data_IF_478332697812
#
_entry.id   IF_478332697812
#
_cell.length_a   1.000
_cell.length_b   1.000
_cell.length_c   1.000
_cell.angle_alpha   90.00
_cell.angle_beta   90.00
_cell.angle_gamma   90.00
#
_symmetry.space_group_name_H-M   'P 1'
#
loop_
_entity.id
_entity.type
_entity.pdbx_description
1 polymer ?
#
# COMPACT_ATOMS: atom_id res chain seq x y z
N UNK A 1 -33.43 47.21 17.52
CA UNK A 1 -32.67 46.13 16.40
C UNK A 1 -32.80 44.81 17.02
N UNK A 2 -33.38 43.59 16.86
CA UNK A 2 -33.54 42.73 18.24
C UNK A 2 -31.78 41.62 18.23
N UNK A 3 -31.65 41.22 19.27
CA UNK A 3 -30.44 40.49 19.60
C UNK A 3 -30.41 39.08 18.48
N UNK A 4 -31.39 38.72 18.06
CA UNK A 4 -32.08 37.78 17.17
C UNK A 4 -31.26 37.77 15.99
N UNK A 5 -31.37 38.98 14.87
CA UNK A 5 -30.89 39.82 13.81
C UNK A 5 -29.82 39.92 13.90
N UNK A 6 -28.64 40.47 14.91
CA UNK A 6 -27.38 40.61 15.13
C UNK A 6 -26.70 38.99 14.68
N UNK A 7 -27.38 38.08 15.94
CA UNK A 7 -26.88 36.53 15.66
C UNK A 7 -26.96 35.71 14.56
N UNK A 8 -28.13 36.17 13.83
CA UNK A 8 -28.31 35.47 12.43
C UNK A 8 -27.82 35.79 11.56
N UNK A 9 -27.22 37.63 11.36
CA UNK A 9 -26.40 37.79 10.81
C UNK A 9 -24.98 37.45 11.14
N UNK A 10 -24.85 37.05 11.74
CA UNK A 10 -23.52 36.71 12.51
C UNK A 10 -23.34 35.06 12.21
N UNK A 11 -24.04 34.26 12.19
CA UNK A 11 -24.15 33.08 11.59
C UNK A 11 -24.20 32.64 10.17
N UNK A 12 -25.01 33.63 9.30
CA UNK A 12 -24.84 33.82 7.81
C UNK A 12 -23.27 34.00 7.47
N UNK A 13 -23.27 35.19 8.17
CA UNK A 13 -21.87 35.90 7.80
C UNK A 13 -20.40 35.03 8.14
N UNK A 14 -20.48 33.98 9.28
CA UNK A 14 -19.48 32.90 9.48
C UNK A 14 -19.60 31.68 8.35
N UNK A 15 -20.82 31.19 8.29
CA UNK A 15 -21.69 30.16 6.79
C UNK A 15 -20.30 30.55 5.81
N UNK A 16 -21.13 31.85 5.30
CA UNK A 16 -20.21 32.50 4.15
C UNK A 16 -18.95 32.54 3.84
N UNK A 17 -18.25 32.55 5.19
CA UNK A 17 -16.65 32.90 5.33
C UNK A 17 -16.29 31.75 5.03
N UNK A 18 -16.81 30.77 5.48
CA UNK A 18 -16.83 29.11 5.70
C UNK A 18 -16.60 28.35 4.38
N UNK A 19 -17.68 29.03 3.57
CA UNK A 19 -17.68 27.95 2.17
C UNK A 19 -16.87 28.81 1.23
N UNK A 20 -17.23 30.39 1.25
CA UNK A 20 -16.06 30.83 0.35
C UNK A 20 -14.89 30.58 0.76
N UNK A 21 -14.04 30.41 2.27
CA UNK A 21 -12.55 29.59 2.41
C UNK A 21 -12.60 28.11 2.15
N UNK A 22 -13.79 27.35 1.92
CA UNK A 22 -14.11 26.48 1.31
C UNK A 22 -14.02 26.07 0.24
N UNK A 23 -14.30 27.01 -1.01
CA UNK A 23 -14.13 26.94 -2.26
C UNK A 23 -12.73 27.49 -2.78
N UNK A 24 -12.10 28.04 -1.89
CA UNK A 24 -11.14 29.00 -2.12
C UNK A 24 -9.71 27.76 -2.31
N UNK A 25 -9.91 26.85 -0.87
CA UNK A 25 -9.37 25.81 -0.45
C UNK A 25 -10.04 24.87 -1.72
N UNK A 26 -10.72 24.04 -2.14
CA UNK A 26 -10.88 23.45 -3.78
C UNK A 26 -10.42 23.90 -4.29
N UNK A 27 -10.09 25.28 -4.87
CA UNK A 27 -9.82 26.06 -6.32
C UNK A 27 -8.06 25.92 -5.92
N UNK A 28 -7.38 25.82 -5.07
CA UNK A 28 -6.18 26.11 -4.34
C UNK A 28 -5.33 23.90 -4.59
N UNK A 29 -6.43 23.87 -4.28
CA UNK A 29 -6.01 22.06 -4.30
C UNK A 29 -6.13 21.83 -5.80
N UNK A 30 -4.63 21.14 -6.24
CA UNK A 30 -4.14 20.86 -7.29
C UNK A 30 -4.91 19.61 -8.15
N UNK A 31 -6.57 19.84 -7.70
CA UNK A 31 -7.47 19.05 -8.35
C UNK A 31 -7.28 17.49 -7.46
N UNK A 32 -8.11 16.56 -7.70
CA UNK A 32 -8.13 15.30 -7.42
C UNK A 32 -6.89 14.41 -7.71
N UNK A 33 -5.92 14.98 -7.99
CA UNK A 33 -4.90 14.08 -8.82
C UNK A 33 -4.48 13.00 -7.88
N UNK A 34 -4.04 11.94 -7.97
CA UNK A 34 -3.89 10.79 -7.65
C UNK A 34 -1.87 11.11 -8.01
N UNK A 35 -1.08 11.99 -8.51
CA UNK A 35 0.09 12.32 -8.69
C UNK A 35 0.55 13.40 -7.89
N UNK A 36 -0.69 14.23 -7.22
CA UNK A 36 0.05 15.24 -5.97
C UNK A 36 0.50 14.63 -5.04
N UNK A 37 1.30 15.11 -4.22
CA UNK A 37 1.66 14.20 -2.83
C UNK A 37 0.73 14.31 -1.64
N UNK A 38 0.22 13.57 -0.98
CA UNK A 38 -0.80 14.29 -0.16
C UNK A 38 0.08 15.79 0.70
N UNK A 39 -0.76 16.51 1.88
CA UNK A 39 -0.20 17.74 2.72
C UNK A 39 0.30 17.22 3.97
N UNK A 40 1.03 17.42 4.53
CA UNK A 40 1.85 17.32 5.67
C UNK A 40 0.77 16.91 6.73
N UNK A 41 -0.50 17.91 6.69
CA UNK A 41 -1.99 17.59 7.65
C UNK A 41 -2.72 16.92 7.54
N UNK A 42 -2.90 16.56 5.89
CA UNK A 42 -3.68 15.26 5.31
C UNK A 42 -3.06 14.08 6.00
N UNK A 43 -1.91 13.85 5.58
CA UNK A 43 -1.06 12.64 6.64
C UNK A 43 -1.21 12.93 7.50
N UNK A 44 -0.78 13.61 8.86
CA UNK A 44 -1.18 12.97 10.01
C UNK A 44 -2.37 13.43 10.52
N UNK A 45 -3.45 13.49 9.92
CA UNK A 45 -5.41 13.80 10.20
C UNK A 45 -5.11 11.82 9.84
N UNK A 46 -5.20 11.36 8.79
CA UNK A 46 -4.94 10.36 7.79
C UNK A 46 -4.33 9.18 9.01
N UNK A 47 -3.29 9.25 9.22
CA UNK A 47 -2.30 8.65 10.08
C UNK A 47 -3.27 8.34 12.16
N UNK A 48 -3.46 9.84 12.07
CA UNK A 48 -4.52 9.54 13.60
C UNK A 48 -5.47 9.46 13.48
N UNK A 49 -6.47 9.40 12.27
CA UNK A 49 -7.83 8.62 12.37
C UNK A 49 -7.36 7.23 12.27
N UNK A 50 -6.55 6.77 11.13
CA UNK A 50 -6.62 5.31 11.09
C UNK A 50 -6.48 5.05 12.76
N UNK A 51 -5.15 5.33 13.34
CA UNK A 51 -4.82 4.60 14.47
C UNK A 51 -5.91 4.61 15.27
N UNK A 52 -6.77 5.80 15.27
CA UNK A 52 -8.00 5.87 16.18
C UNK A 52 -9.03 4.88 16.08
N UNK A 53 -9.07 4.61 14.72
CA UNK A 53 -9.71 3.66 14.44
C UNK A 53 -9.92 2.36 14.42
N UNK A 54 -8.81 1.87 14.45
CA UNK A 54 -8.08 0.29 14.76
C UNK A 54 -8.43 0.06 16.40
N UNK A 55 -9.49 -1.05 16.69
CA UNK A 55 -10.03 -1.59 18.09
C UNK A 55 -8.79 -1.12 19.51
N UNK A 56 -8.70 -1.64 20.30
CA UNK A 56 -7.73 -1.32 21.07
C UNK A 56 -7.27 -2.81 21.28
N UNK A 57 -8.09 -3.65 21.69
CA UNK A 57 -7.97 -5.56 21.15
C UNK A 57 -7.23 -5.22 20.18
N UNK A 58 -7.71 -5.02 19.02
CA UNK A 58 -6.85 -5.62 17.88
C UNK A 58 -4.89 -5.33 18.34
N UNK A 59 -4.82 -4.22 18.73
CA UNK A 59 -3.45 -3.88 18.79
C UNK A 59 -2.90 -4.39 19.95
N UNK A 60 -3.73 -4.99 20.82
CA UNK A 60 -2.82 -5.58 22.06
C UNK A 60 -2.73 -6.86 21.78
N UNK A 61 -3.05 -7.51 20.44
CA UNK A 61 -2.53 -8.76 19.79
C UNK A 61 -1.19 -8.54 19.79
N UNK A 62 -0.46 -9.94 20.29
CA UNK A 62 1.07 -10.47 20.02
C UNK A 62 0.45 -11.19 18.85
N UNK A 63 1.46 -11.30 17.93
CA UNK A 63 1.76 -12.52 16.83
C UNK A 63 1.90 -13.43 17.28
N UNK A 64 1.10 -14.82 17.12
CA UNK A 64 1.03 -16.23 17.74
C UNK A 64 1.92 -16.90 16.81
N UNK A 65 2.58 -16.39 15.77
CA UNK A 65 3.10 -17.46 14.78
C UNK A 65 4.65 -17.08 15.46
N UNK A 66 5.53 -18.15 15.78
CA UNK A 66 7.14 -17.90 15.86
C UNK A 66 7.82 -17.51 14.72
N UNK A 67 8.57 -16.39 14.35
CA UNK A 67 9.67 -15.77 13.54
C UNK A 67 11.10 -16.94 13.32
N UNK A 68 10.11 -18.20 12.55
CA UNK A 68 11.00 -18.99 12.09
C UNK A 68 11.93 -19.01 10.69
N UNK A 69 12.92 -19.16 10.08
CA UNK A 69 13.38 -18.63 8.61
C UNK A 69 12.47 -19.47 7.48
N UNK A 70 11.64 -20.33 8.01
CA UNK A 70 10.43 -21.18 7.13
C UNK A 70 9.47 -20.43 6.82
N UNK A 71 8.83 -19.72 8.22
CA UNK A 71 7.71 -18.54 7.85
C UNK A 71 8.27 -17.55 7.26
N UNK A 72 9.26 -16.76 7.68
CA UNK A 72 9.85 -15.30 6.49
C UNK A 72 10.12 -15.76 5.48
N UNK A 73 10.66 -17.26 4.80
CA UNK A 73 10.63 -17.86 3.31
C UNK A 73 9.22 -17.96 2.98
N UNK A 74 8.08 -18.05 3.55
CA UNK A 74 6.44 -18.55 3.10
C UNK A 74 6.11 -16.96 3.25
N UNK A 75 6.38 -16.34 3.68
CA UNK A 75 6.23 -14.67 4.02
C UNK A 75 6.36 -13.89 2.57
N UNK A 76 7.39 -14.02 2.63
CA UNK A 76 8.49 -13.57 1.62
C UNK A 76 8.17 -13.81 0.14
N UNK A 77 7.73 -15.25 -0.22
CA UNK A 77 6.82 -15.84 -1.45
C UNK A 77 5.39 -15.26 -1.53
N UNK A 78 4.81 -15.06 -0.81
CA UNK A 78 2.98 -14.62 -0.35
C UNK A 78 3.62 -13.04 -0.43
N UNK A 79 4.03 -12.32 0.12
CA UNK A 79 4.22 -11.35 -0.32
C UNK A 79 4.68 -10.39 -1.93
N UNK A 80 5.91 -11.21 -2.33
CA UNK A 80 6.31 -10.99 -3.99
C UNK A 80 5.05 -11.11 -4.70
N UNK A 81 4.12 -12.41 -4.47
CA UNK A 81 2.94 -12.25 -5.03
C UNK A 81 2.01 -11.47 -5.09
N UNK A 82 1.33 -10.73 -3.99
CA UNK A 82 0.38 -10.44 -3.46
C UNK A 82 0.43 -8.92 -3.37
N UNK A 83 1.55 -8.43 -2.36
CA UNK A 83 1.69 -6.89 -2.14
C UNK A 83 2.67 -6.27 -2.89
N UNK A 84 3.92 -6.99 -3.50
CA UNK A 84 5.05 -6.41 -4.23
C UNK A 84 4.13 -5.19 -5.03
N UNK A 85 3.15 -5.35 -5.79
CA UNK A 85 2.77 -5.04 -6.99
C UNK A 85 2.34 -3.53 -6.87
N UNK A 86 1.98 -2.87 -5.23
CA UNK A 86 1.80 -1.77 -4.71
C UNK A 86 3.25 -1.74 -3.98
N UNK A 87 3.78 -2.38 -2.87
CA UNK A 87 4.54 -2.14 -2.29
C UNK A 87 6.09 -2.42 -1.96
N UNK A 88 6.25 -2.67 -3.72
CA UNK A 88 7.78 -2.86 -4.23
C UNK A 88 7.82 -4.43 -2.82
N UNK A 89 8.86 -5.21 -3.82
CA UNK A 89 10.04 -6.59 -2.91
C UNK A 89 10.17 -6.07 -1.76
N UNK A 90 10.89 -4.63 -1.58
CA UNK A 90 11.44 -4.22 -0.37
C UNK A 90 11.14 -3.84 0.64
N UNK A 91 9.17 -3.25 0.34
CA UNK A 91 8.43 -2.28 1.01
C UNK A 91 8.83 -1.34 0.74
N UNK A 92 9.35 -0.48 -0.23
CA UNK A 92 9.64 0.53 -0.22
C UNK A 92 8.22 1.56 -0.92
N UNK A 93 6.95 0.74 -1.12
CA UNK A 93 6.23 1.53 -2.00
C UNK A 93 6.52 2.08 -3.17
N UNK A 94 7.80 2.06 -4.11
CA UNK A 94 8.30 2.91 -5.30
C UNK A 94 7.71 1.48 -5.87
N UNK A 95 6.53 0.95 -6.51
CA UNK A 95 6.24 0.17 -7.13
C UNK A 95 4.88 1.37 -8.21
N UNK A 96 4.73 0.81 -9.60
CA UNK A 96 4.65 1.47 -10.57
C UNK A 96 2.73 2.01 -9.96
N UNK A 97 2.46 0.62 -9.40
CA UNK A 97 0.68 1.04 -8.82
C UNK A 97 0.92 1.78 -7.08
N UNK A 98 2.08 1.61 -6.42
CA UNK A 98 1.79 1.96 -5.24
C UNK A 98 1.83 3.59 -5.52
N UNK A 99 3.00 3.99 -6.70
CA UNK A 99 3.14 5.39 -6.75
C UNK A 99 1.60 5.91 -7.27
N UNK A 100 0.77 5.56 -7.94
CA UNK A 100 -0.13 6.01 -8.66
C UNK A 100 -1.28 5.98 -8.26
N UNK A 101 -1.21 5.59 -6.27
CA UNK A 101 -2.32 5.42 -6.14
C UNK A 101 -2.60 6.93 -4.77
N UNK A 102 -3.73 7.26 -4.34
CA UNK A 102 -4.00 8.38 -3.87
C UNK A 102 -4.51 7.75 -2.63
N UNK A 103 -4.35 7.85 -1.37
CA UNK A 103 -2.31 8.07 -0.70
C UNK A 103 -1.16 7.07 -1.48
N UNK A 104 -0.38 7.39 -1.89
CA UNK A 104 0.23 6.14 -1.71
C UNK A 104 1.13 5.25 -1.28
N UNK A 105 1.05 4.43 -1.46
CA UNK A 105 1.76 3.16 -0.59
C UNK A 105 2.62 3.68 0.20
N UNK A 106 2.80 3.37 1.54
CA UNK A 106 4.29 3.98 2.61
C UNK A 106 5.51 3.32 2.26
N UNK A 107 6.23 3.99 2.35
CA UNK A 107 7.64 3.08 3.00
C UNK A 107 7.26 2.50 3.90
N UNK A 108 7.76 1.02 4.20
CA UNK A 108 7.33 0.18 4.83
C UNK A 108 8.52 0.18 6.24
N UNK A 109 9.75 0.62 5.12
CA UNK A 109 10.68 0.09 6.41
C UNK A 109 11.00 1.41 7.54
N UNK A 110 10.28 2.53 7.10
CA UNK A 110 10.05 3.79 7.94
C UNK A 110 9.88 3.45 9.41
N UNK A 111 10.15 4.80 10.28
CA UNK A 111 9.67 4.16 12.05
C UNK A 111 8.07 4.32 11.88
N UNK A 112 7.57 4.96 11.26
CA UNK A 112 6.22 5.02 10.89
C UNK A 112 5.51 3.60 10.65
N UNK A 113 5.86 2.56 10.24
CA UNK A 113 5.20 1.32 9.80
C UNK A 113 5.98 0.46 10.99
N UNK A 114 7.12 0.98 11.44
CA UNK A 114 7.82 -0.22 11.79
C UNK A 114 7.49 0.06 13.63
N UNK A 115 6.82 1.06 14.00
CA UNK A 115 6.37 1.25 15.24
C UNK A 115 5.12 0.62 15.91
N UNK A 116 4.60 0.31 14.95
CA UNK A 116 3.07 -0.42 15.05
C UNK A 116 2.58 -1.64 15.57
N UNK A 117 1.92 -1.66 16.09
CA UNK A 117 2.50 -3.25 17.03
C UNK A 117 2.24 -4.07 16.39
N UNK A 118 2.24 -5.36 16.69
CA UNK A 118 1.66 -6.53 15.41
C UNK A 118 0.35 -6.55 15.35
N UNK A 119 -0.19 -6.48 16.04
CA UNK A 119 -1.91 -6.42 16.00
C UNK A 119 -2.72 -5.47 15.33
N UNK A 120 -1.72 -4.01 15.28
CA UNK A 120 -1.81 -3.03 14.02
C UNK A 120 -1.87 -3.37 13.13
N UNK A 121 -1.06 -4.04 12.63
CA UNK A 121 -0.29 -4.55 11.30
C UNK A 121 -1.55 -5.60 10.69
N UNK A 122 -1.76 -6.74 11.80
CA UNK A 122 -2.19 -7.76 11.17
C UNK A 122 -3.24 -7.27 10.81
N UNK A 123 -4.22 -6.60 11.46
CA UNK A 123 -5.41 -5.37 11.49
C UNK A 123 -5.80 -4.80 9.97
N UNK A 124 -4.36 -3.83 9.80
CA UNK A 124 -4.80 -3.33 8.69
C UNK A 124 -4.71 -4.53 7.07
N UNK A 125 -3.72 -5.34 7.26
CA UNK A 125 -4.22 -6.28 6.28
C UNK A 125 -5.18 -6.95 6.11
N UNK A 126 -6.01 -7.74 7.07
CA UNK A 126 -7.25 -8.27 7.65
C UNK A 126 -8.61 -7.26 6.36
N UNK A 127 -7.98 -5.80 7.39
CA UNK A 127 -9.11 -5.49 6.92
C UNK A 127 -8.64 -4.21 6.55
N UNK A 128 -7.78 -4.04 5.37
CA UNK A 128 -7.48 -2.66 4.51
C UNK A 128 -7.62 -1.67 4.97
N UNK A 129 -7.58 -0.29 4.37
CA UNK A 129 -7.22 1.25 5.03
C UNK A 129 -8.70 1.44 3.39
N UNK A 130 -9.53 1.99 4.33
CA UNK A 130 -10.93 2.66 3.69
C UNK A 130 -10.19 4.22 3.23
N UNK A 131 -10.48 4.61 1.96
CA UNK A 131 -10.50 5.63 1.22
C UNK A 131 -9.01 5.25 0.74
N UNK A 132 -8.38 4.65 0.89
CA UNK A 132 -7.29 4.03 -0.29
C UNK A 132 -6.95 2.73 -0.94
N UNK A 133 -5.99 2.52 -1.94
CA UNK A 133 -5.79 1.44 -2.43
C UNK A 133 -5.45 0.03 -2.29
N UNK A 134 -5.54 0.35 -0.53
CA UNK A 134 -5.60 -1.24 0.13
C UNK A 134 -6.67 -1.80 0.38
N UNK A 135 -6.83 -2.90 -0.23
CA UNK A 135 -7.81 -4.00 -0.21
C UNK A 135 -7.59 -4.45 1.46
N UNK A 136 -8.64 -5.02 1.88
CA UNK A 136 -8.83 -5.98 3.18
C UNK A 136 -8.59 -6.94 2.07
N UNK A 137 -7.39 -8.12 3.40
CA UNK A 137 -7.36 -9.76 2.44
C UNK A 137 -7.77 -10.66 3.58
N UNK A 138 -8.58 -9.80 4.63
CA UNK A 138 -8.88 -11.15 5.29
C UNK A 138 -10.43 -11.37 4.61
N UNK A 139 -11.26 -12.13 5.24
CA UNK A 139 -12.83 -12.22 5.15
C UNK A 139 -13.23 -14.08 4.67
N UNK A 140 -14.36 -13.92 5.09
CA UNK A 140 -15.09 -15.51 4.43
C UNK A 140 -14.70 -15.50 2.28
N UNK A 141 -14.25 -16.53 2.14
CA UNK A 141 -13.88 -16.48 0.55
C UNK A 141 -12.60 -16.17 0.01
N UNK A 142 -11.56 -15.74 1.02
CA UNK A 142 -10.28 -15.19 0.60
C UNK A 142 -9.63 -16.37 0.90
N UNK A 143 -8.66 -16.47 -0.29
CA UNK A 143 -7.63 -17.36 -0.29
C UNK A 143 -6.59 -16.83 0.32
N UNK A 144 -6.70 -15.64 1.39
CA UNK A 144 -5.58 -15.41 2.44
C UNK A 144 -6.34 -15.67 4.02
N UNK A 145 -5.49 -16.46 4.42
CA UNK A 145 -6.26 -16.41 6.11
C UNK A 145 -5.09 -15.65 7.18
N UNK A 146 -6.01 -16.33 8.18
CA UNK A 146 -5.61 -15.04 9.26
C UNK A 146 -3.88 -15.65 9.69
N UNK A 147 -3.33 -16.62 9.29
CA UNK A 147 -2.28 -17.48 9.43
C UNK A 147 -1.22 -16.90 8.21
N UNK A 148 -1.41 -16.45 7.03
CA UNK A 148 -0.90 -15.86 6.13
C UNK A 148 -0.46 -14.36 6.75
N UNK A 149 -1.66 -13.64 7.11
CA UNK A 149 -1.52 -12.47 7.41
C UNK A 149 -0.55 -12.26 8.73
N UNK A 150 -0.38 -13.26 9.69
CA UNK A 150 0.64 -13.30 10.84
C UNK A 150 2.15 -13.38 10.47
N UNK A 151 2.31 -14.12 9.50
CA UNK A 151 2.89 -14.73 8.85
C UNK A 151 3.79 -13.16 7.80
N UNK A 152 3.14 -12.27 7.12
CA UNK A 152 2.99 -11.44 6.47
C UNK A 152 3.68 -10.01 7.22
N UNK A 153 3.40 -10.10 8.68
CA UNK A 153 3.56 -9.29 10.16
C UNK A 153 5.12 -9.43 10.35
N UNK A 154 5.70 -10.84 10.69
CA UNK A 154 7.32 -11.01 10.31
C UNK A 154 7.81 -10.75 9.22
N UNK A 155 7.01 -10.98 8.25
CA UNK A 155 8.11 -9.87 6.64
C UNK A 155 8.04 -8.86 7.44
N UNK A 156 6.53 -7.98 7.27
CA UNK A 156 7.30 -6.32 7.44
C UNK A 156 8.35 -6.44 8.16
N UNK A 157 8.37 -6.61 9.59
CA UNK A 157 9.58 -6.29 10.74
C UNK A 157 10.87 -6.78 9.61
N UNK A 158 10.92 -7.86 9.13
CA UNK A 158 12.06 -8.00 8.27
C UNK A 158 12.53 -7.23 7.08
N UNK A 159 11.74 -6.20 6.59
CA UNK A 159 12.00 -5.10 5.35
C UNK A 159 13.09 -4.71 5.42
N UNK A 160 13.66 -3.77 6.57
CA UNK A 160 14.79 -3.20 6.63
C UNK A 160 15.61 -3.75 6.88
N UNK A 161 15.72 -5.16 6.87
CA UNK A 161 17.16 -6.09 6.61
C UNK A 161 17.11 -6.66 5.39
N UNK A 162 16.40 -6.72 4.35
CA UNK A 162 16.57 -7.55 3.07
C UNK A 162 17.34 -7.62 2.58
N UNK A 163 18.14 -8.75 1.92
CA UNK A 163 19.48 -8.48 1.28
C UNK A 163 19.09 -8.25 -0.18
N UNK A 164 20.08 -7.71 -1.08
CA UNK A 164 20.32 -7.86 -2.09
C UNK A 164 19.85 -9.38 -3.35
N UNK A 165 20.16 -10.24 -2.33
CA UNK A 165 19.64 -11.70 -2.84
C UNK A 165 18.13 -11.95 -2.40
N UNK A 166 17.91 -11.48 -1.50
CA UNK A 166 16.06 -11.81 -0.83
C UNK A 166 15.48 -10.89 -2.44
N UNK A 167 15.96 -9.65 -2.71
CA UNK A 167 15.10 -8.87 -3.47
C UNK A 167 15.19 -9.78 -4.55
N UNK A 168 16.39 -9.95 -5.78
CA UNK A 168 16.65 -10.76 -6.41
C UNK A 168 15.48 -12.15 -5.94
N UNK A 169 15.34 -12.91 -5.60
CA UNK A 169 14.47 -14.07 -5.44
C UNK A 169 13.24 -13.97 -5.76
N UNK A 170 12.82 -12.62 -5.02
CA UNK A 170 11.26 -12.29 -5.05
C UNK A 170 11.12 -11.32 -6.34
N UNK A 171 11.68 -10.90 -7.41
CA UNK A 171 11.40 -10.81 -8.62
C UNK A 171 10.88 -12.26 -9.25
N UNK A 172 11.85 -13.19 -9.12
CA UNK A 172 11.42 -14.83 -9.96
C UNK A 172 9.68 -14.82 -9.79
N UNK A 173 9.21 -14.62 -7.79
CA UNK A 173 8.06 -14.94 -7.16
C UNK A 173 7.00 -13.92 -8.02
N UNK A 174 7.69 -12.36 -8.36
CA UNK A 174 6.09 -11.59 -8.86
C UNK A 174 5.30 -12.21 -9.70
N UNK A 175 3.83 -11.62 -9.82
CA UNK A 175 3.39 -11.99 -11.13
C UNK A 175 3.83 -11.64 -12.11
N UNK A 176 3.78 -12.26 -13.06
CA UNK A 176 3.84 -11.99 -14.43
C UNK A 176 3.04 -11.23 -15.69
N UNK A 177 2.97 -10.72 -16.14
CA UNK A 177 1.84 -9.57 -16.82
C UNK A 177 1.90 -10.71 -18.40
N UNK A 178 1.03 -10.69 -19.17
CA UNK A 178 1.11 -11.34 -19.87
C UNK A 178 2.04 -10.60 -21.16
N UNK A 179 2.97 -9.48 -20.58
CA UNK A 179 4.11 -9.00 -21.79
C UNK A 179 5.01 -9.82 -21.28
N UNK A 180 5.60 -9.94 -19.97
CA UNK A 180 6.65 -10.98 -19.56
C UNK A 180 6.14 -12.87 -20.53
N UNK A 181 4.83 -12.97 -20.23
CA UNK A 181 4.75 -14.27 -20.01
C UNK A 181 5.07 -14.51 -21.96
N UNK A 182 4.93 -13.60 -22.91
CA UNK A 182 4.76 -13.76 -24.13
C UNK A 182 6.51 -13.65 -24.31
N UNK A 183 6.93 -12.88 -23.48
CA UNK A 183 8.78 -13.44 -23.86
C UNK A 183 9.41 -14.18 -23.35
N UNK A 184 8.89 -15.18 -22.36
CA UNK A 184 9.14 -16.43 -21.73
C UNK A 184 9.31 -17.08 -22.89
N UNK A 185 7.48 -16.63 -23.11
CA UNK A 185 7.49 -18.09 -24.57
C UNK A 185 8.42 -17.84 -25.76
N UNK A 186 8.63 -16.96 -25.90
CA UNK A 186 9.49 -16.12 -27.27
C UNK A 186 10.58 -17.15 -27.06
N UNK A 187 11.34 -16.73 -25.47
CA UNK A 187 12.66 -17.36 -25.21
C UNK A 187 12.80 -18.32 -25.23
N UNK A 188 11.56 -19.16 -24.35
CA UNK A 188 11.37 -20.97 -24.35
C UNK A 188 11.48 -21.29 -25.96
N UNK A 189 10.97 -20.73 -27.49
CA UNK A 189 10.71 -21.13 -28.39
C UNK A 189 11.68 -21.23 -28.94
N UNK A 190 12.73 -20.34 -28.91
CA UNK A 190 14.02 -19.69 -29.08
C UNK A 190 14.99 -20.92 -28.75
N UNK A 191 15.21 -20.92 -27.37
CA UNK A 191 15.78 -22.29 -26.41
C UNK A 191 15.73 -23.83 -27.51
N UNK A 192 14.16 -23.90 -27.99
CA UNK A 192 14.06 -25.20 -28.34
C UNK A 192 14.22 -25.34 -29.94
N UNK A 193 14.71 -24.44 -30.40
CA UNK A 193 14.93 -23.88 -31.88
C UNK A 193 13.71 -24.15 -33.32
N UNK A 194 12.93 -23.81 -32.21
CA UNK A 194 11.58 -24.03 -32.88
C UNK A 194 11.35 -22.15 -33.76
N UNK A 195 12.01 -21.26 -33.33
CA UNK A 195 12.12 -19.72 -34.28
C UNK A 195 13.59 -19.52 -35.02
N UNK A 196 13.25 -19.37 -36.15
CA UNK A 196 14.47 -19.25 -36.84
C UNK A 196 14.62 -17.89 -37.40
N UNK A 197 13.59 -16.84 -36.84
CA UNK A 197 13.53 -15.16 -38.04
C UNK A 197 13.34 -14.20 -37.38
N UNK A 198 13.19 -14.12 -35.72
CA UNK A 198 12.87 -13.05 -35.26
C UNK A 198 14.49 -13.07 -34.34
N UNK A 199 14.53 -11.30 -34.60
CA UNK A 199 15.91 -10.87 -33.54
C UNK A 199 15.87 -10.02 -32.70
N UNK A 200 16.27 -10.43 -31.04
CA UNK A 200 15.82 -10.19 -29.87
C UNK A 200 15.27 -8.86 -29.89
N UNK A 201 14.13 -8.69 -29.09
CA UNK A 201 13.92 -7.16 -29.33
C UNK A 201 14.65 -6.34 -27.79
N UNK A 202 15.19 -4.80 -28.62
CA UNK A 202 15.92 -4.50 -27.51
C UNK A 202 15.06 -3.64 -26.49
N UNK A 203 15.63 -4.20 -25.37
CA UNK A 203 14.80 -3.92 -24.09
C UNK A 203 15.24 -2.53 -24.31
N UNK A 204 13.94 -1.89 -23.85
CA UNK A 204 13.41 -0.10 -23.68
C UNK A 204 13.14 -0.51 -21.89
N UNK A 205 14.25 -0.37 -21.15
CA UNK A 205 13.84 0.19 -20.07
C UNK A 205 13.12 1.48 -19.62
N UNK A 206 12.20 2.00 -18.98
CA UNK A 206 11.36 2.82 -18.97
C UNK A 206 11.54 3.04 -17.50
#
# INVERSE_FOLDING_TARGET
MNRARWFLLGAVATLAILLGAGLLALRQASGFSAHEPPSAVEVRLARWTRSAAIPAEAKARANPIPATPEVLAEARAHWADHCASCHANDGSGDALMGRNMYPPAPDMRLPETQRMTDGELFYIIQNGVRLTGMPGWGGSGSAHDEEDSWKLVHFIRHLPQLSFEDKKEMEKLNPKGPEDRKEEEEEQKFLRGEDTDAPPAEHHHH
#
